data_IF_691121359357
#
_entry.id   IF_691121359357
#
_cell.length_a   1.000
_cell.length_b   1.000
_cell.length_c   1.000
_cell.angle_alpha   90.00
_cell.angle_beta   90.00
_cell.angle_gamma   90.00
#
_symmetry.space_group_name_H-M   'P 1'
#
loop_
_entity.id
_entity.type
_entity.pdbx_description
1 polymer ?
#
# COMPACT_ATOMS: atom_id res chain seq x y z
N UNK A 1 13.80 18.24 -5.26
CA UNK A 1 12.59 18.94 -6.08
C UNK A 1 13.39 20.22 -6.62
N UNK A 2 13.23 20.06 -7.72
CA UNK A 2 13.77 21.66 -8.27
C UNK A 2 12.47 22.81 -7.72
N UNK A 3 12.54 24.07 -7.07
CA UNK A 3 11.23 25.29 -6.76
C UNK A 3 10.45 24.51 -6.39
N UNK A 4 10.38 23.64 -5.24
CA UNK A 4 9.36 23.16 -4.28
C UNK A 4 8.43 22.83 -5.29
N UNK A 5 8.34 22.11 -6.19
CA UNK A 5 7.50 21.51 -7.00
C UNK A 5 7.42 19.51 -6.67
N UNK A 6 6.29 19.45 -7.39
CA UNK A 6 5.93 17.61 -7.16
C UNK A 6 7.08 16.88 -7.77
N UNK A 7 7.82 17.43 -9.11
CA UNK A 7 9.18 16.87 -9.73
C UNK A 7 10.29 16.71 -8.68
N UNK A 8 11.13 15.19 -8.56
CA UNK A 8 12.48 14.65 -7.69
C UNK A 8 13.41 14.23 -8.42
N UNK A 9 14.69 14.14 -8.45
CA UNK A 9 15.12 13.60 -9.14
C UNK A 9 15.39 12.24 -8.36
N UNK A 10 15.71 11.27 -8.44
CA UNK A 10 16.34 10.22 -8.03
C UNK A 10 17.98 10.07 -8.10
N UNK A 11 18.25 9.42 -6.92
CA UNK A 11 20.15 8.95 -7.11
C UNK A 11 20.04 7.71 -5.38
N UNK A 12 20.37 7.11 -6.30
CA UNK A 12 20.88 5.87 -5.37
C UNK A 12 22.31 6.15 -4.12
N UNK A 13 22.05 5.91 -3.10
CA UNK A 13 23.03 6.24 -1.91
C UNK A 13 23.47 4.94 -1.29
N UNK A 14 24.48 4.92 -0.96
CA UNK A 14 25.10 4.27 -0.32
C UNK A 14 25.18 4.61 1.40
N UNK A 15 24.87 3.92 2.63
CA UNK A 15 24.64 4.48 3.71
C UNK A 15 25.68 4.01 4.72
N UNK A 16 26.32 3.44 4.22
CA UNK A 16 27.90 2.95 4.47
C UNK A 16 29.02 4.03 4.20
N UNK A 17 28.95 3.92 2.77
CA UNK A 17 30.07 4.82 2.34
C UNK A 17 29.76 5.73 2.78
N UNK A 18 28.88 6.49 2.63
CA UNK A 18 28.07 8.00 2.73
C UNK A 18 27.79 8.61 1.70
N UNK A 19 28.08 7.74 0.31
CA UNK A 19 28.09 8.31 -0.77
C UNK A 19 26.91 8.10 -1.79
N UNK A 20 27.25 9.14 -3.05
CA UNK A 20 26.20 8.82 -3.92
C UNK A 20 26.82 7.46 -4.83
N UNK A 21 26.16 6.10 -4.63
CA UNK A 21 26.71 4.89 -5.91
C UNK A 21 26.77 5.55 -7.08
N UNK A 22 28.73 5.44 -7.58
CA UNK A 22 28.95 5.81 -8.88
C UNK A 22 28.23 4.87 -9.93
N UNK A 23 27.63 5.18 -10.68
CA UNK A 23 27.01 4.08 -11.80
C UNK A 23 25.53 3.94 -11.29
N UNK A 24 25.53 3.44 -10.23
CA UNK A 24 24.02 3.24 -9.28
C UNK A 24 22.95 4.00 -9.98
N UNK A 25 21.68 3.42 -10.01
CA UNK A 25 20.28 4.12 -10.26
C UNK A 25 20.01 5.97 -10.04
N UNK A 26 20.16 6.09 -11.17
CA UNK A 26 19.60 8.07 -11.63
C UNK A 26 18.97 8.10 -12.00
N UNK A 27 17.93 8.81 -12.04
CA UNK A 27 16.77 9.58 -12.86
C UNK A 27 16.61 10.67 -12.81
N UNK A 28 16.43 11.63 -13.70
CA UNK A 28 16.40 13.08 -13.68
C UNK A 28 15.43 13.29 -13.13
N UNK A 29 14.54 14.79 -12.90
CA UNK A 29 14.00 14.88 -12.22
C UNK A 29 12.25 14.55 -12.61
N UNK A 30 11.71 14.47 -12.36
CA UNK A 30 9.73 13.78 -12.56
C UNK A 30 9.08 13.66 -11.81
N UNK A 31 7.75 13.37 -12.13
CA UNK A 31 6.54 13.02 -11.02
C UNK A 31 6.95 11.48 -11.00
N UNK A 32 7.90 10.92 -11.06
CA UNK A 32 7.71 9.69 -11.15
C UNK A 32 7.91 8.97 -9.61
N UNK A 33 7.51 7.46 -9.28
CA UNK A 33 7.88 7.07 -8.18
C UNK A 33 8.88 6.19 -8.10
N UNK A 34 10.00 5.56 -7.40
CA UNK A 34 10.55 4.55 -7.31
C UNK A 34 10.84 3.88 -5.85
N UNK A 35 10.30 2.44 -6.12
CA UNK A 35 10.32 1.72 -5.27
C UNK A 35 11.73 0.14 -5.20
N UNK A 36 11.96 0.13 -4.16
CA UNK A 36 12.85 -1.10 -4.40
C UNK A 36 12.24 -2.45 -4.78
N UNK A 37 12.37 -2.95 -5.79
CA UNK A 37 12.14 -5.02 -5.87
C UNK A 37 13.14 -5.69 -5.10
N UNK A 38 13.92 -5.56 -5.49
CA UNK A 38 15.15 -5.99 -4.59
C UNK A 38 16.32 -5.26 -5.07
N UNK A 39 17.60 -5.68 -4.32
CA UNK A 39 19.03 -5.03 -4.58
C UNK A 39 19.36 -4.66 -5.35
N UNK A 40 19.14 -5.19 -6.87
CA UNK A 40 19.53 -5.18 -8.39
C UNK A 40 18.61 -3.94 -9.08
N UNK A 41 16.96 -4.63 -9.14
CA UNK A 41 15.90 -4.08 -9.20
C UNK A 41 14.66 -3.25 -8.77
N UNK A 42 14.95 -1.72 -9.15
CA UNK A 42 14.03 -1.01 -8.98
C UNK A 42 12.81 -0.67 -9.74
N UNK A 43 11.54 -0.82 -9.39
CA UNK A 43 10.47 -0.59 -9.72
C UNK A 43 9.97 1.15 -9.79
N UNK A 44 9.88 1.55 -11.01
CA UNK A 44 9.41 2.66 -11.48
C UNK A 44 8.19 2.82 -12.05
N UNK A 45 7.92 4.07 -11.31
CA UNK A 45 6.30 4.63 -11.71
C UNK A 45 6.82 5.63 -12.87
N UNK A 46 6.95 5.42 -13.54
CA UNK A 46 7.40 6.41 -15.20
C UNK A 46 6.29 7.57 -15.36
N UNK A 47 7.21 8.59 -15.39
CA UNK A 47 6.24 10.16 -15.91
C UNK A 47 7.52 10.90 -16.68
N UNK A 48 8.49 10.45 -17.53
CA UNK A 48 9.62 11.12 -17.93
C UNK A 48 8.85 11.47 -19.33
N UNK A 49 8.75 10.55 -19.93
CA UNK A 49 8.29 10.65 -21.25
C UNK A 49 6.48 11.27 -21.60
N UNK A 50 5.83 12.02 -22.40
CA UNK A 50 4.57 12.45 -22.34
C UNK A 50 3.40 10.97 -22.71
N UNK A 51 4.22 10.12 -23.50
CA UNK A 51 3.14 8.88 -23.48
C UNK A 51 3.16 7.97 -21.97
N UNK A 52 4.24 8.23 -21.12
CA UNK A 52 3.97 7.48 -19.60
C UNK A 52 3.42 8.50 -18.87
N UNK A 53 3.35 9.46 -19.56
CA UNK A 53 1.78 10.52 -18.43
C UNK A 53 0.35 10.10 -18.80
N UNK A 54 -0.30 10.41 -17.68
CA UNK A 54 -1.70 10.60 -17.87
C UNK A 54 -2.10 12.22 -17.78
N UNK A 55 -3.27 12.35 -18.25
CA UNK A 55 -3.96 13.74 -18.68
C UNK A 55 -3.71 14.73 -17.64
N UNK A 56 -3.22 14.29 -16.34
CA UNK A 56 -2.61 14.74 -14.65
C UNK A 56 -1.59 14.88 -14.89
N UNK A 57 -0.80 14.67 -15.62
CA UNK A 57 0.85 14.57 -15.40
C UNK A 57 1.69 13.50 -14.62
N UNK A 58 0.95 12.75 -13.89
CA UNK A 58 1.13 11.42 -13.20
C UNK A 58 1.59 10.45 -14.11
N UNK A 59 2.35 9.39 -13.38
CA UNK A 59 3.13 8.07 -13.76
C UNK A 59 1.75 7.32 -14.59
N UNK A 60 2.16 7.04 -15.74
CA UNK A 60 1.01 6.09 -16.24
C UNK A 60 1.36 4.33 -16.76
N UNK A 61 2.96 4.64 -16.43
CA UNK A 61 3.35 2.81 -16.83
C UNK A 61 4.68 2.70 -15.69
N UNK A 62 4.27 1.29 -15.08
CA UNK A 62 4.92 1.19 -14.17
C UNK A 62 5.75 -0.10 -14.66
N UNK A 63 7.33 0.41 -14.19
CA UNK A 63 8.51 -0.57 -15.33
C UNK A 63 9.19 -1.31 -14.33
N UNK A 64 9.96 -2.10 -14.60
CA UNK A 64 11.18 -2.80 -13.74
C UNK A 64 12.61 -2.04 -13.95
N UNK A 65 13.43 -1.56 -13.53
CA UNK A 65 14.72 -1.01 -14.24
C UNK A 65 15.87 -2.08 -13.34
N UNK A 66 16.37 -2.75 -14.05
CA UNK A 66 17.51 -3.42 -13.77
C UNK A 66 18.80 -2.70 -13.76
N UNK A 67 19.54 -3.08 -12.71
CA UNK A 67 21.02 -2.40 -12.30
C UNK A 67 21.77 -2.25 -13.42
N UNK A 68 22.81 -1.98 -13.78
CA UNK A 68 23.83 -1.63 -14.87
C UNK A 68 22.57 -1.52 -16.45
N UNK A 69 21.45 -1.45 -16.01
CA UNK A 69 20.81 -1.05 -17.65
C UNK A 69 20.57 0.38 -17.64
N UNK A 70 20.07 1.03 -19.15
CA UNK A 70 19.61 2.38 -19.02
C UNK A 70 18.46 2.50 -18.94
N UNK A 71 17.99 3.44 -18.22
CA UNK A 71 16.57 3.92 -17.92
C UNK A 71 15.41 3.66 -18.64
N UNK A 72 15.81 3.90 -19.78
CA UNK A 72 15.17 4.27 -21.05
C UNK A 72 14.89 2.48 -21.56
N UNK A 73 15.75 1.74 -21.23
CA UNK A 73 15.30 0.05 -21.71
C UNK A 73 14.91 -0.67 -20.38
N UNK A 74 14.61 -0.20 -19.52
CA UNK A 74 13.51 -0.13 -18.39
C UNK A 74 12.26 -1.22 -18.65
N UNK A 75 11.57 -2.20 -18.12
CA UNK A 75 10.71 -3.39 -18.95
C UNK A 75 9.55 -2.67 -18.37
N UNK A 76 8.19 -2.46 -19.06
CA UNK A 76 7.00 -2.18 -18.74
C UNK A 76 6.21 -3.85 -17.98
N UNK A 77 5.54 -3.34 -17.24
CA UNK A 77 4.72 -4.21 -16.47
C UNK A 77 3.53 -4.42 -16.20
N UNK A 78 3.24 -3.14 -16.30
CA UNK A 78 1.75 -2.35 -16.16
C UNK A 78 1.67 -1.53 -16.68
N UNK A 79 0.35 -0.50 -17.28
CA UNK A 79 -0.22 0.43 -17.76
C UNK A 79 -1.53 1.10 -17.51
N UNK A 80 -1.86 1.91 -17.22
CA UNK A 80 -3.01 2.76 -16.74
C UNK A 80 -3.68 3.55 -18.12
N UNK A 81 -4.48 3.59 -18.49
CA UNK A 81 -5.35 4.53 -19.16
C UNK A 81 -5.13 6.02 -18.85
N UNK A 82 -4.93 6.80 -20.72
CA UNK A 82 -4.48 8.36 -20.42
C UNK A 82 -5.50 9.15 -19.04
N UNK A 83 -6.80 8.65 -18.96
CA UNK A 83 -7.59 9.06 -18.16
C UNK A 83 -7.85 9.02 -17.17
N UNK A 84 -7.15 8.07 -16.06
CA UNK A 84 -6.78 7.60 -15.08
C UNK A 84 -5.85 8.65 -14.30
N UNK A 85 -5.84 8.58 -13.16
CA UNK A 85 -4.94 9.73 -12.66
C UNK A 85 -3.89 9.32 -12.70
N UNK A 86 -3.37 7.88 -12.18
CA UNK A 86 -2.27 7.81 -12.02
C UNK A 86 -2.17 5.74 -12.12
N UNK A 87 -0.57 5.25 -12.06
CA UNK A 87 -0.15 4.24 -12.03
C UNK A 87 0.79 3.97 -10.97
N UNK A 88 0.87 3.25 -10.24
CA UNK A 88 2.01 2.96 -9.09
C UNK A 88 1.99 1.56 -8.81
N UNK A 89 3.37 1.52 -8.34
CA UNK A 89 3.95 0.09 -8.25
C UNK A 89 5.04 -0.13 -6.88
N UNK A 90 4.76 -1.13 -5.65
CA UNK A 90 5.25 -1.42 -4.74
C UNK A 90 5.60 -2.68 -4.44
N UNK A 91 6.68 -2.93 -3.09
CA UNK A 91 6.83 -4.54 -2.82
C UNK A 91 6.20 -3.95 -1.57
N UNK A 92 5.08 -5.14 -1.49
CA UNK A 92 4.69 -4.99 0.00
C UNK A 92 4.73 -6.29 0.47
N UNK A 93 5.13 -6.29 2.03
CA UNK A 93 5.78 -7.25 2.86
C UNK A 93 4.81 -7.91 3.90
N UNK A 94 4.68 -9.49 4.08
CA UNK A 94 4.30 -10.55 5.03
C UNK A 94 4.75 -11.26 5.74
N UNK A 95 5.67 -10.98 6.79
CA UNK A 95 6.82 -11.55 7.02
C UNK A 95 7.77 -12.08 6.43
N UNK A 96 7.85 -12.71 5.93
CA UNK A 96 9.29 -13.24 4.73
C UNK A 96 8.83 -13.25 3.63
N UNK A 97 7.51 -13.17 2.98
CA UNK A 97 6.62 -13.36 1.89
C UNK A 97 6.41 -11.29 0.92
N UNK A 98 6.86 -11.30 0.08
CA UNK A 98 6.95 -10.20 -0.67
C UNK A 98 5.82 -10.20 -2.14
N UNK A 99 4.97 -9.56 -2.01
CA UNK A 99 3.88 -9.44 -3.28
C UNK A 99 4.12 -7.68 -3.59
N UNK A 100 4.68 -8.21 -5.17
CA UNK A 100 4.84 -6.96 -5.73
C UNK A 100 3.64 -6.32 -6.30
N UNK A 101 2.92 -5.22 -5.48
CA UNK A 101 1.55 -4.49 -5.92
C UNK A 101 1.73 -3.75 -6.78
N UNK A 102 0.43 -3.55 -8.05
CA UNK A 102 0.26 -2.60 -8.65
C UNK A 102 -0.94 -1.81 -8.25
N UNK A 103 -1.33 -0.51 -8.52
CA UNK A 103 -2.03 0.46 -8.93
C UNK A 103 -2.48 0.96 -9.72
N UNK A 104 -3.69 0.87 -9.93
CA UNK A 104 -4.45 2.06 -11.16
C UNK A 104 -5.20 2.94 -10.39
N UNK A 105 -5.31 4.14 -10.05
CA UNK A 105 -5.96 5.41 -9.66
C UNK A 105 -6.31 5.79 -10.29
N UNK A 106 -8.33 5.84 -10.56
CA UNK A 106 -8.91 6.03 -11.82
C UNK A 106 -8.95 7.38 -11.12
N UNK A 107 -9.18 8.40 -10.00
CA UNK A 107 -9.63 9.81 -9.13
C UNK A 107 -9.30 9.39 -8.26
N UNK A 108 -9.08 10.53 -7.54
CA UNK A 108 -8.77 11.25 -6.09
C UNK A 108 -9.59 9.94 -5.05
N UNK A 109 -11.11 9.06 -5.44
CA UNK A 109 -11.55 8.18 -4.45
C UNK A 109 -11.69 6.92 -5.36
N UNK A 110 -11.70 6.42 -5.94
CA UNK A 110 -11.67 5.63 -6.74
C UNK A 110 -10.01 4.45 -7.18
N UNK A 111 -9.85 3.46 -7.03
CA UNK A 111 -8.85 2.73 -7.67
C UNK A 111 -9.16 1.36 -7.50
N UNK A 112 -7.93 0.86 -8.42
CA UNK A 112 -7.91 -0.88 -8.66
C UNK A 112 -6.36 -1.26 -8.00
N UNK A 113 -6.33 -2.38 -7.22
CA UNK A 113 -5.30 -3.00 -7.01
C UNK A 113 -4.95 -3.86 -7.79
N UNK A 114 -4.01 -4.60 -7.63
CA UNK A 114 -3.26 -5.63 -8.74
C UNK A 114 -2.34 -6.52 -8.18
N UNK A 115 -2.12 -7.60 -8.22
CA UNK A 115 -0.53 -8.66 -7.58
C UNK A 115 -0.42 -8.82 -9.08
N UNK A 116 1.19 -8.66 -8.88
CA UNK A 116 2.01 -9.37 -10.03
C UNK A 116 2.76 -10.51 -9.67
N UNK A 117 1.79 -11.76 -10.28
CA UNK A 117 2.19 -13.51 -10.67
C UNK A 117 3.57 -13.26 -10.59
N UNK A 118 4.27 -14.31 -10.44
CA UNK A 118 5.65 -14.82 -10.79
C UNK A 118 5.69 -15.40 -12.07
N UNK A 119 4.19 -16.00 -12.97
CA UNK A 119 3.88 -15.95 -14.13
C UNK A 119 4.42 -14.73 -15.51
N UNK A 120 4.00 -13.69 -15.18
CA UNK A 120 3.75 -12.51 -15.81
C UNK A 120 2.17 -11.54 -15.72
N UNK A 121 1.12 -12.18 -15.02
CA UNK A 121 0.01 -12.10 -14.59
C UNK A 121 0.36 -10.90 -13.50
N UNK A 122 -0.83 -10.14 -14.24
CA UNK A 122 -1.62 -8.56 -13.17
C UNK A 122 -3.16 -8.87 -12.95
N UNK A 123 -2.93 -9.73 -12.21
CA UNK A 123 -4.32 -10.30 -11.18
C UNK A 123 -4.89 -9.05 -10.31
N UNK A 124 -5.87 -8.31 -10.71
CA UNK A 124 -6.82 -7.71 -10.21
C UNK A 124 -7.72 -8.28 -8.58
N UNK A 125 -7.14 -7.88 -7.62
CA UNK A 125 -7.85 -7.98 -6.32
C UNK A 125 -9.13 -7.79 -6.54
N UNK A 126 -10.26 -8.53 -5.75
CA UNK A 126 -11.70 -8.38 -6.20
C UNK A 126 -12.25 -7.70 -5.23
N UNK A 127 -11.74 -6.38 -4.92
CA UNK A 127 -12.40 -5.03 -4.05
C UNK A 127 -13.18 -4.60 -4.86
N UNK A 128 -14.21 -3.29 -4.27
CA UNK A 128 -14.39 -2.13 -4.57
C UNK A 128 -13.78 -0.98 -5.00
N UNK A 129 -14.12 0.08 -5.85
CA UNK A 129 -12.98 1.01 -6.27
C UNK A 129 -12.67 1.87 -5.12
N UNK A 130 -13.48 1.99 -4.27
CA UNK A 130 -13.34 3.03 -3.06
C UNK A 130 -12.56 2.18 -1.47
N UNK A 131 -12.28 1.26 -2.26
CA UNK A 131 -11.61 0.57 -0.77
C UNK A 131 -10.18 1.51 -0.24
N UNK A 132 -10.18 1.39 1.14
CA UNK A 132 -9.30 2.00 1.59
C UNK A 132 -8.70 1.36 3.03
N UNK A 133 -7.41 1.95 3.63
CA UNK A 133 -6.67 1.47 4.57
C UNK A 133 -6.04 -0.13 4.11
N UNK A 134 -5.85 -0.31 3.59
CA UNK A 134 -5.39 -1.54 2.78
C UNK A 134 -3.74 -1.64 3.44
N UNK A 135 -3.09 -3.12 3.53
CA UNK A 135 -2.63 -3.75 4.77
C UNK A 135 -2.33 -5.07 4.93
N UNK A 136 -1.19 -5.72 3.90
CA UNK A 136 -1.27 -6.85 4.51
C UNK A 136 -0.56 -7.43 5.77
N UNK A 137 -1.20 -8.81 6.73
CA UNK A 137 -0.11 -8.76 7.48
C UNK A 137 -0.97 -10.18 8.29
N UNK A 138 -0.13 -11.22 8.31
CA UNK A 138 -0.47 -13.02 8.41
C UNK A 138 -1.60 -13.40 7.97
N UNK A 139 -0.81 -13.30 6.76
CA UNK A 139 -1.96 -13.64 5.13
C UNK A 139 -3.08 -13.28 4.81
N UNK A 140 -3.59 -12.09 5.61
CA UNK A 140 -4.63 -11.69 5.39
C UNK A 140 -4.59 -9.83 4.77
N UNK A 141 -5.43 -9.83 3.49
CA UNK A 141 -5.22 -8.58 2.97
C UNK A 141 -6.73 -7.49 3.67
N UNK A 142 -6.17 -7.19 4.69
CA UNK A 142 -6.49 -6.04 5.63
C UNK A 142 -7.12 -4.73 4.36
N UNK A 143 -8.42 -4.46 4.64
CA UNK A 143 -8.95 -3.25 4.09
C UNK A 143 -10.03 -2.48 4.71
N UNK A 144 -10.54 -1.05 4.33
CA UNK A 144 -11.69 -0.29 4.72
C UNK A 144 -12.40 -0.12 3.64
N UNK A 145 -13.67 0.26 3.35
CA UNK A 145 -14.78 0.78 2.57
C UNK A 145 -15.37 2.49 2.61
N UNK A 146 -15.63 3.35 1.51
CA UNK A 146 -15.82 4.69 1.51
C UNK A 146 -17.61 4.33 1.53
N UNK A 147 -17.77 3.40 0.90
CA UNK A 147 -19.33 2.97 0.77
C UNK A 147 -19.31 1.62 0.63
N UNK A 148 -21.12 1.28 1.24
CA UNK A 148 -21.17 -0.22 1.62
C UNK A 148 -21.05 -1.03 0.83
N UNK A 149 -20.65 -1.91 0.76
CA UNK A 149 -20.30 -3.39 0.14
C UNK A 149 -20.32 -4.59 0.55
N UNK A 150 -21.19 -4.82 -0.40
CA UNK A 150 -21.53 -6.63 0.37
C UNK A 150 -20.64 -8.02 -0.48
N UNK A 151 -19.49 -8.07 -0.06
CA UNK A 151 -18.66 -9.12 -0.19
C UNK A 151 -19.73 -10.68 -1.08
N UNK A 152 -18.75 -11.23 -1.86
CA UNK A 152 -19.56 -12.66 -2.67
C UNK A 152 -20.34 -13.17 -1.52
N UNK A 153 -20.02 -13.38 -0.45
CA UNK A 153 -20.38 -14.36 0.93
C UNK A 153 -21.43 -13.69 1.39
N UNK A 154 -22.07 -12.78 1.13
CA UNK A 154 -23.42 -11.74 1.67
C UNK A 154 -22.68 -11.32 3.06
N UNK A 155 -21.33 -11.02 3.40
CA UNK A 155 -21.36 -10.12 4.56
C UNK A 155 -20.99 -8.44 4.08
N UNK A 156 -21.56 -7.35 4.86
CA UNK A 156 -21.51 -6.37 4.47
C UNK A 156 -20.66 -5.62 5.18
N UNK A 157 -20.11 -4.90 4.21
CA UNK A 157 -18.71 -3.91 4.70
C UNK A 157 -19.09 -2.72 4.60
N UNK A 158 -19.18 -1.74 5.29
CA UNK A 158 -19.79 -0.44 5.80
C UNK A 158 -18.51 0.58 6.29
N UNK A 159 -18.89 1.96 5.75
CA UNK A 159 -17.35 2.44 5.95
C UNK A 159 -16.77 2.80 7.54
N UNK A 160 -16.13 3.21 8.08
CA UNK A 160 -15.19 3.26 9.42
C UNK A 160 -15.19 1.92 9.89
N UNK A 161 -15.57 0.71 9.01
CA UNK A 161 -15.05 -0.62 9.33
C UNK A 161 -13.93 -0.76 8.76
N UNK A 162 -13.67 -1.82 9.23
CA UNK A 162 -11.93 -2.53 8.99
C UNK A 162 -12.47 -4.23 8.74
N UNK A 163 -11.96 -4.81 7.56
CA UNK A 163 -12.22 -6.17 7.03
C UNK A 163 -10.77 -6.71 6.78
N UNK A 164 -11.40 -7.99 6.50
CA UNK A 164 -10.05 -8.55 6.25
C UNK A 164 -10.38 -10.00 5.71
N UNK A 165 -9.26 -10.39 4.22
CA UNK A 165 -9.92 -11.80 3.72
C UNK A 165 -8.67 -12.42 3.45
N UNK A 166 -8.61 -13.81 3.66
CA UNK A 166 -7.04 -14.77 3.39
C UNK A 166 -6.59 -14.75 1.98
N UNK A 167 -5.77 -13.80 1.86
CA UNK A 167 -4.97 -13.19 0.62
C UNK A 167 -4.21 -14.37 0.19
N UNK A 168 -3.93 -15.40 1.02
CA UNK A 168 -3.13 -16.67 0.37
C UNK A 168 -3.56 -17.66 -0.05
N UNK A 169 -4.87 -17.78 0.51
CA UNK A 169 -5.94 -18.78 -0.38
C UNK A 169 -6.39 -17.54 -1.65
N UNK A 170 -6.64 -16.63 -1.37
CA UNK A 170 -7.08 -16.02 -3.12
C UNK A 170 -6.00 -16.07 -3.96
N UNK A 171 -4.50 -16.08 -3.34
CA UNK A 171 -3.52 -16.30 -4.65
C UNK A 171 -3.40 -17.51 -5.08
N UNK A 172 -3.57 -18.56 -4.44
CA UNK A 172 -3.33 -20.01 -4.52
C UNK A 172 -4.68 -20.18 -5.29
N UNK A 173 -6.40 -19.83 -5.18
CA UNK A 173 -7.16 -20.30 -6.01
C UNK A 173 -7.76 -19.17 -6.82
N UNK A 174 -7.90 -17.63 -6.51
CA UNK A 174 -7.92 -16.97 -7.61
C UNK A 174 -9.67 -16.94 -7.01
N UNK A 175 -10.19 -17.78 -5.91
CA UNK A 175 -11.30 -17.56 -4.68
C UNK A 175 -11.42 -16.58 -4.25
N UNK A 176 -11.97 -15.47 -3.43
CA UNK A 176 -12.40 -15.02 -2.43
C UNK A 176 -12.83 -15.93 -1.54
N UNK A 177 -12.13 -15.88 -0.41
CA UNK A 177 -12.40 -16.63 0.80
C UNK A 177 -13.42 -15.97 1.66
N UNK A 178 -14.15 -15.91 2.88
CA UNK A 178 -15.12 -15.48 3.56
C UNK A 178 -14.28 -13.98 4.17
N UNK A 179 -14.97 -13.08 4.24
CA UNK A 179 -14.44 -11.54 4.83
C UNK A 179 -14.94 -11.93 6.43
N UNK A 180 -13.65 -12.04 6.55
CA UNK A 180 -13.87 -11.46 8.08
C UNK A 180 -13.89 -10.07 8.82
N UNK A 181 -14.74 -9.46 9.42
CA UNK A 181 -15.14 -8.04 10.12
C UNK A 181 -13.73 -7.93 11.63
N UNK A 182 -12.68 -7.38 10.94
CA UNK A 182 -11.77 -7.06 11.90
C UNK A 182 -12.23 -5.59 12.99
N UNK A 183 -12.75 -4.90 12.22
CA UNK A 183 -13.28 -3.58 13.35
C UNK A 183 -14.86 -3.35 12.97
N UNK A 184 -15.90 -3.44 13.41
CA UNK A 184 -16.99 -3.17 13.31
C UNK A 184 -17.21 -1.19 13.48
N UNK A 185 -17.84 -0.74 12.13
CA UNK A 185 -17.89 0.52 12.33
C UNK A 185 -19.01 0.87 13.81
N UNK A 186 -18.77 2.34 14.30
CA UNK A 186 -19.28 2.98 15.34
C UNK A 186 -19.52 4.23 15.40
N UNK A 187 -20.97 4.37 15.49
CA UNK A 187 -20.87 5.81 16.16
C UNK A 187 -19.87 6.74 16.75
N UNK A 188 -19.55 8.26 15.97
CA UNK A 188 -18.80 9.01 15.78
C UNK A 188 -17.53 8.58 16.18
N UNK A 189 -17.17 7.03 15.31
CA UNK A 189 -15.72 6.77 15.54
C UNK A 189 -15.25 6.92 14.00
N UNK A 190 -14.30 7.11 13.58
CA UNK A 190 -13.23 6.96 12.97
C UNK A 190 -12.26 6.44 12.78
N UNK A 191 -11.53 5.79 11.49
CA UNK A 191 -10.09 5.24 11.39
C UNK A 191 -9.55 6.75 10.66
N UNK A 192 -8.45 6.71 11.85
CA UNK A 192 -7.32 8.07 11.21
C UNK A 192 -6.46 7.61 10.47
N UNK A 193 -6.39 6.14 10.53
CA UNK A 193 -4.69 4.99 10.08
C UNK A 193 -4.43 3.85 10.47
N UNK A 194 -4.06 2.87 9.73
CA UNK A 194 -3.46 1.41 10.13
C UNK A 194 -1.83 1.52 10.20
N UNK A 195 -1.02 1.37 11.00
CA UNK A 195 0.23 0.75 10.75
C UNK A 195 0.39 -0.51 11.46
N UNK A 196 1.37 -1.39 11.34
CA UNK A 196 1.93 -2.89 11.58
C UNK A 196 3.64 -2.73 11.86
N UNK A 197 3.91 -3.47 13.13
CA UNK A 197 5.03 -4.14 13.13
C UNK A 197 5.31 -5.40 12.33
N UNK A 198 6.02 -6.24 12.92
CA UNK A 198 6.55 -7.38 12.14
C UNK A 198 4.81 -8.51 13.24
N UNK A 199 4.95 -7.66 13.99
CA UNK A 199 3.93 -9.17 14.67
C UNK A 199 2.86 -8.60 15.52
N UNK A 200 2.61 -7.09 15.32
CA UNK A 200 1.01 -7.06 15.31
C UNK A 200 0.44 -5.65 14.46
N UNK A 201 -0.60 -5.43 14.11
CA UNK A 201 -1.62 -5.02 13.47
C UNK A 201 -2.02 -3.51 14.15
N UNK A 202 -2.07 -2.63 14.33
CA UNK A 202 -2.21 -1.69 15.35
C UNK A 202 -3.55 -0.41 14.19
N UNK A 203 -4.46 0.29 14.24
CA UNK A 203 -5.62 1.04 14.08
C UNK A 203 -5.69 2.45 15.04
N UNK A 204 -5.37 3.10 14.63
CA UNK A 204 -5.36 4.92 15.36
C UNK A 204 -7.13 5.02 14.71
N UNK A 205 -7.69 5.78 15.89
CA UNK A 205 -9.33 5.71 15.80
C UNK A 205 -9.08 7.06 16.16
N UNK A 206 -10.34 8.10 15.80
CA UNK A 206 -10.59 8.93 16.48
C UNK A 206 -12.16 9.07 16.97
N UNK A 207 -12.18 8.86 18.25
CA UNK A 207 -13.74 8.69 19.35
C UNK A 207 -13.67 10.30 19.61
N UNK A 208 -15.24 10.53 18.57
CA UNK A 208 -14.99 12.34 19.50
C UNK A 208 -13.94 13.13 19.66
N UNK A 209 -13.20 12.58 18.16
CA UNK A 209 -12.01 13.48 17.79
C UNK A 209 -10.91 13.84 18.84
N UNK A 210 -11.01 12.79 19.96
CA UNK A 210 -9.82 11.77 20.66
C UNK A 210 -8.92 10.64 20.09
N UNK A 211 -7.91 10.61 20.29
CA UNK A 211 -7.30 9.78 19.46
C UNK A 211 -7.61 8.49 20.48
N UNK A 212 -7.42 7.68 19.74
CA UNK A 212 -7.24 6.19 20.23
C UNK A 212 -6.27 4.95 19.57
N UNK A 213 -6.12 4.31 20.27
CA UNK A 213 -5.28 3.24 19.57
C UNK A 213 -5.76 1.66 19.61
N UNK A 214 -5.90 0.67 19.17
CA UNK A 214 -6.01 -0.51 19.57
C UNK A 214 -4.91 -0.84 18.41
N UNK A 215 -4.65 -2.08 19.56
CA UNK A 215 -3.66 -3.69 19.13
C UNK A 215 -4.64 -4.62 18.72
N UNK A 216 -4.63 -5.12 17.09
CA UNK A 216 -4.99 -6.03 16.29
C UNK A 216 -4.18 -7.27 16.67
N UNK A 217 -4.40 -8.42 17.03
CA UNK A 217 -3.94 -9.68 17.16
C UNK A 217 -4.41 -10.57 16.16
N UNK A 218 -4.20 -11.44 15.07
CA UNK A 218 -4.83 -12.55 14.30
C UNK A 218 -4.32 -13.61 15.32
N UNK A 219 -4.98 -14.70 15.33
CA UNK A 219 -5.05 -16.01 16.01
C UNK A 219 -6.18 -17.02 15.46
N UNK A 220 -5.65 -18.39 15.21
CA UNK A 220 -6.38 -19.26 14.58
C UNK A 220 -8.20 -19.28 14.59
N UNK A 221 -8.41 -18.69 15.34
CA UNK A 221 -10.31 -18.40 15.80
C UNK A 221 -10.58 -17.03 15.25
N UNK A 222 -9.85 -16.01 14.96
CA UNK A 222 -10.14 -14.29 13.91
C UNK A 222 -9.15 -13.59 14.59
N UNK A 223 -9.55 -12.35 14.56
CA UNK A 223 -9.45 -10.87 14.83
C UNK A 223 -9.48 -10.52 16.50
N UNK A 224 -8.41 -10.49 17.53
CA UNK A 224 -8.53 -10.27 18.55
C UNK A 224 -8.40 -8.33 18.95
N UNK A 225 -9.23 -7.65 19.09
CA UNK A 225 -8.58 -6.30 19.64
C UNK A 225 -8.34 -5.89 20.90
N UNK A 226 -7.34 -4.88 21.48
CA UNK A 226 -6.99 -4.70 22.69
C UNK A 226 -6.64 -3.35 22.59
N UNK A 227 -7.34 -2.17 23.39
CA UNK A 227 -7.07 -0.81 23.75
C UNK A 227 -6.01 -0.65 24.13
N UNK A 228 -5.08 0.13 23.39
CA UNK A 228 -3.44 0.94 23.98
C UNK A 228 -4.04 1.84 24.99
N UNK A 229 -3.15 1.70 26.43
CA UNK A 229 -3.03 2.22 27.46
C UNK A 229 -2.37 3.68 26.69
N UNK A 230 -3.28 4.74 26.54
CA UNK A 230 -2.96 6.05 25.95
C UNK A 230 -3.29 7.23 26.83
N UNK A 231 -2.58 8.35 27.21
CA UNK A 231 -4.07 9.35 28.13
C UNK A 231 -4.83 9.36 27.40
N UNK A 232 -5.79 9.94 28.05
CA UNK A 232 -7.11 10.43 27.60
C UNK A 232 -7.32 11.41 27.22
N UNK A 233 -7.02 12.41 27.82
CA UNK A 233 -7.53 13.83 27.46
C UNK A 233 -6.32 14.23 26.51
N UNK A 234 -6.09 14.10 25.55
CA UNK A 234 -5.23 14.43 24.24
C UNK A 234 -5.71 14.13 22.75
N UNK A 235 -4.38 14.73 21.88
CA UNK A 235 -4.33 14.35 20.59
C UNK A 235 -3.14 13.25 20.61
N UNK A 236 -3.45 11.53 20.46
CA UNK A 236 -2.74 10.30 20.72
C UNK A 236 -2.93 10.08 19.54
N UNK A 237 -1.92 9.52 18.99
CA UNK A 237 -2.00 8.24 17.48
C UNK A 237 -0.96 7.79 17.39
N UNK A 238 -0.51 7.27 16.10
CA UNK A 238 0.78 6.80 16.00
C UNK A 238 1.81 7.55 15.30
N UNK A 239 2.93 7.86 15.38
CA UNK A 239 3.37 8.38 15.01
C UNK A 239 4.66 7.24 14.14
N UNK A 240 5.10 6.12 14.77
CA UNK A 240 5.94 5.51 13.89
C UNK A 240 5.69 3.90 14.62
N UNK A 241 5.59 2.85 13.03
CA UNK A 241 5.68 1.63 13.66
C UNK A 241 6.61 0.87 12.71
N UNK A 242 7.78 0.34 12.82
CA UNK A 242 8.63 -0.19 12.22
C UNK A 242 8.28 -1.45 11.74
N UNK A 243 8.03 -1.78 10.49
CA UNK A 243 7.33 -2.89 9.72
C UNK A 243 7.70 -4.20 9.89
N UNK A 244 9.39 -4.57 9.64
CA UNK A 244 10.30 -5.01 10.00
C UNK A 244 11.02 -5.55 11.13
N UNK A 245 10.49 -4.44 12.40
CA UNK A 245 10.62 -5.01 13.82
C UNK A 245 9.56 -5.20 14.69
N UNK A 246 9.61 -5.00 16.25
CA UNK A 246 8.72 -5.07 17.10
C UNK A 246 8.18 -3.58 17.45
N UNK A 247 8.84 -2.57 16.92
CA UNK A 247 9.00 -1.01 17.76
C UNK A 247 8.10 -0.39 17.60
N UNK A 248 7.11 0.44 18.12
CA UNK A 248 6.02 1.06 17.70
C UNK A 248 5.90 2.77 18.94
N UNK A 249 5.73 3.56 18.40
CA UNK A 249 5.68 4.82 18.82
C UNK A 249 4.28 5.37 18.92
N UNK A 250 3.49 5.67 19.95
CA UNK A 250 2.28 6.76 19.57
C UNK A 250 2.54 8.12 20.50
#
# INVERSE_FOLDING_TARGET
SPDGGDASEMREFDIDAKSFVEGGFRAPASKSGFNWLDKDTVIVSAAFEEDEKTQSGYPRVVKLWQRGSRLEDATPIFEAHKQDLAAGGSLEFDGDKRHLLLTRTLDFFASHSFLRLPSGENRRIPLPDDVTDTVLFRDQFVFGVRSPWTAPDGTLCKPDGLYSLDFARWIETNALGPVEIVLEPADRVSIAGIARTRDRLFINLMDNVRGKVVACDRSGSGWSLQPVALPENGSVGISHAERFGSTVSF
#
